data_IF_030370212614
#
_entry.id   IF_030370212614
#
_cell.length_a   1.000
_cell.length_b   1.000
_cell.length_c   1.000
_cell.angle_alpha   90.00
_cell.angle_beta   90.00
_cell.angle_gamma   90.00
#
_symmetry.space_group_name_H-M   'P 1'
#
loop_
_entity.id
_entity.type
_entity.pdbx_description
1 polymer ?
#
# COMPACT_ATOMS: atom_id res chain seq x y z
N UNK A 1 33.36 38.60 40.78
CA UNK A 1 32.88 37.40 40.29
C UNK A 1 32.45 36.77 39.65
N UNK A 2 33.03 36.11 37.74
CA UNK A 2 32.52 35.70 36.28
C UNK A 2 32.85 34.41 37.05
N UNK A 3 32.13 33.54 36.41
CA UNK A 3 31.68 32.00 36.30
C UNK A 3 31.89 31.89 34.94
N UNK A 4 32.74 31.00 34.86
CA UNK A 4 33.21 30.14 33.56
C UNK A 4 32.19 29.58 32.59
N UNK A 5 31.89 29.73 31.52
CA UNK A 5 30.62 29.03 30.54
C UNK A 5 31.89 28.13 29.69
N UNK A 6 32.30 27.27 30.57
CA UNK A 6 33.11 26.27 29.82
C UNK A 6 32.62 24.60 29.62
N UNK A 7 31.35 24.58 29.75
CA UNK A 7 30.65 23.02 29.87
C UNK A 7 29.93 23.07 28.26
N UNK A 8 29.77 23.80 27.44
CA UNK A 8 28.62 23.66 26.58
C UNK A 8 29.52 23.12 25.30
N UNK A 9 30.57 23.61 24.92
CA UNK A 9 31.36 23.28 23.76
C UNK A 9 31.98 22.00 23.24
N UNK A 10 32.06 21.30 24.14
CA UNK A 10 33.34 20.20 24.79
C UNK A 10 31.83 19.20 24.41
N UNK A 11 30.80 19.21 24.70
CA UNK A 11 29.93 18.12 24.68
C UNK A 11 28.83 18.48 23.32
N UNK A 12 28.74 19.54 22.50
CA UNK A 12 28.30 20.02 21.40
C UNK A 12 29.64 19.35 20.34
N UNK A 13 30.60 19.34 20.54
CA UNK A 13 31.91 18.65 19.33
C UNK A 13 31.83 17.09 19.88
N UNK A 14 31.86 16.58 20.71
CA UNK A 14 31.67 15.10 21.17
C UNK A 14 30.37 14.47 20.43
N UNK A 15 28.91 15.29 20.73
CA UNK A 15 27.94 14.84 20.03
C UNK A 15 27.87 15.25 18.44
N UNK A 16 28.98 15.87 18.13
CA UNK A 16 28.87 16.22 16.34
C UNK A 16 29.66 15.60 15.72
N UNK A 17 31.11 14.84 16.83
CA UNK A 17 31.83 13.77 16.12
C UNK A 17 31.08 12.19 16.38
N UNK A 18 30.23 12.20 17.28
CA UNK A 18 29.48 10.88 17.08
C UNK A 18 28.46 10.49 15.68
N UNK A 19 27.37 11.46 15.91
CA UNK A 19 26.79 11.82 14.47
C UNK A 19 27.97 11.85 13.59
N UNK A 20 28.82 12.47 12.89
CA UNK A 20 29.60 11.71 11.84
C UNK A 20 30.25 10.67 11.92
N UNK A 21 30.78 9.90 12.72
CA UNK A 21 31.06 8.48 12.92
C UNK A 21 30.18 7.64 12.51
N UNK A 22 28.87 7.99 13.26
CA UNK A 22 27.19 7.36 12.43
C UNK A 22 26.96 7.41 11.39
N UNK A 23 27.28 8.51 10.88
CA UNK A 23 27.03 9.00 9.28
C UNK A 23 28.15 8.24 8.65
N UNK A 24 29.25 8.05 8.96
CA UNK A 24 30.29 7.57 8.30
C UNK A 24 29.65 5.64 8.26
N UNK A 25 29.54 5.30 9.31
CA UNK A 25 29.16 3.89 9.58
C UNK A 25 27.40 3.90 8.99
N UNK A 26 26.83 4.41 8.23
CA UNK A 26 25.76 4.28 7.27
C UNK A 26 26.31 4.42 5.79
N UNK A 27 27.50 4.65 5.53
CA UNK A 27 27.55 4.75 4.07
C UNK A 27 27.49 3.72 3.61
N UNK A 28 27.09 3.69 1.94
CA UNK A 28 26.94 2.34 1.25
C UNK A 28 28.51 1.57 0.78
N UNK A 29 29.65 2.66 1.52
CA UNK A 29 30.96 2.23 1.17
C UNK A 29 31.05 1.21 2.49
N UNK A 30 30.60 1.82 3.48
CA UNK A 30 31.45 1.13 4.62
C UNK A 30 30.01 0.06 5.17
N UNK A 31 29.35 -0.11 4.22
CA UNK A 31 28.05 -1.41 4.15
C UNK A 31 28.87 -2.51 3.58
N UNK A 32 29.36 -2.06 2.37
CA UNK A 32 30.20 -3.09 1.21
C UNK A 32 31.09 -3.62 2.03
N UNK A 33 32.10 -2.67 2.55
CA UNK A 33 33.57 -2.92 3.15
C UNK A 33 33.30 -4.36 4.51
N UNK A 34 31.91 -3.96 5.07
CA UNK A 34 31.86 -4.79 6.64
C UNK A 34 31.21 -5.58 6.14
N UNK A 35 29.88 -6.25 4.99
CA UNK A 35 29.06 -7.41 4.61
C UNK A 35 29.67 -8.02 3.39
N UNK A 36 30.65 -7.24 2.54
CA UNK A 36 30.84 -7.64 1.07
C UNK A 36 32.11 -9.36 1.10
N UNK A 37 31.77 -9.53 0.36
CA UNK A 37 33.11 -10.58 -0.04
C UNK A 37 32.42 -11.61 -0.70
N UNK A 38 32.58 -12.88 -0.96
CA UNK A 38 32.13 -14.09 -1.46
C UNK A 38 30.44 -14.63 -1.00
N UNK A 39 30.55 -14.61 0.67
CA UNK A 39 29.56 -14.32 1.06
C UNK A 39 28.07 -13.84 1.22
N UNK A 40 28.61 -12.40 0.59
CA UNK A 40 27.68 -11.32 -0.01
C UNK A 40 27.15 -11.34 -1.37
N UNK A 41 27.46 -11.95 -2.30
CA UNK A 41 27.02 -11.65 -3.45
C UNK A 41 26.35 -13.52 -3.41
N UNK A 42 26.68 -14.38 -2.42
CA UNK A 42 25.64 -15.75 -2.61
C UNK A 42 24.41 -15.08 -1.67
N UNK A 43 24.60 -14.61 -0.68
CA UNK A 43 23.31 -13.45 0.00
C UNK A 43 22.71 -12.51 -1.06
N UNK A 44 22.90 -11.25 -1.70
CA UNK A 44 22.46 -11.42 -2.92
C UNK A 44 21.99 -11.93 -4.17
N UNK A 45 22.25 -13.01 -4.27
CA UNK A 45 22.01 -14.46 -5.23
C UNK A 45 20.83 -14.58 -5.15
N UNK A 46 20.35 -15.31 -4.04
CA UNK A 46 19.56 -15.79 -2.89
C UNK A 46 18.44 -15.12 -2.35
N UNK A 47 18.52 -13.96 -2.29
CA UNK A 47 17.36 -12.60 -1.96
C UNK A 47 16.99 -12.73 -3.45
N UNK A 48 17.78 -11.97 -4.74
CA UNK A 48 17.23 -12.02 -5.95
C UNK A 48 16.36 -13.27 -6.39
N UNK A 49 16.42 -14.17 -5.77
CA UNK A 49 15.75 -15.82 -6.24
C UNK A 49 14.78 -16.12 -5.04
N UNK A 50 14.53 -15.48 -4.36
CA UNK A 50 13.50 -15.88 -3.26
C UNK A 50 12.06 -15.73 -3.41
N UNK A 51 11.13 -16.05 -3.33
CA UNK A 51 9.93 -15.69 -3.47
C UNK A 51 9.66 -14.06 -2.34
N UNK A 52 9.69 -13.26 -2.90
CA UNK A 52 9.55 -12.21 -2.68
C UNK A 52 10.68 -10.74 -3.17
N UNK A 53 11.43 -11.07 -4.12
CA UNK A 53 12.62 -10.62 -4.89
C UNK A 53 11.55 -9.80 -6.06
N UNK A 54 12.28 -8.73 -6.05
CA UNK A 54 11.72 -7.64 -7.21
C UNK A 54 11.37 -8.10 -8.43
N UNK A 55 10.11 -8.20 -9.09
CA UNK A 55 9.65 -8.40 -10.92
C UNK A 55 9.82 -7.14 -11.21
N UNK A 56 10.25 -6.07 -11.04
CA UNK A 56 10.50 -4.66 -11.58
C UNK A 56 11.56 -4.90 -12.78
N UNK A 57 11.29 -4.86 -14.41
CA UNK A 57 11.96 -4.48 -15.17
C UNK A 57 13.04 -2.61 -15.15
N UNK A 58 14.39 -2.81 -15.90
CA UNK A 58 15.15 -1.90 -15.92
C UNK A 58 15.70 -1.17 -16.96
N UNK A 59 14.83 -0.24 -17.50
CA UNK A 59 15.69 0.86 -18.80
C UNK A 59 16.58 1.99 -18.03
N UNK A 60 17.69 1.76 -18.88
CA UNK A 60 18.44 3.36 -18.28
C UNK A 60 19.20 3.50 -19.81
N UNK A 61 20.12 4.71 -20.01
CA UNK A 61 20.73 5.05 -20.71
C UNK A 61 21.74 4.86 -20.01
N UNK A 62 23.14 4.31 -20.87
CA UNK A 62 24.11 3.97 -20.71
C UNK A 62 25.51 4.91 -20.87
N UNK A 63 25.41 5.39 -22.35
CA UNK A 63 26.00 6.03 -23.25
C UNK A 63 25.64 6.73 -24.07
N UNK A 64 26.39 7.72 -25.00
CA UNK A 64 25.93 8.18 -26.09
C UNK A 64 27.09 9.01 -26.96
N UNK A 65 27.08 9.14 -28.03
CA UNK A 65 27.93 9.43 -29.07
C UNK A 65 27.69 10.56 -30.18
N UNK A 66 28.15 11.31 -30.21
CA UNK A 66 27.99 12.62 -31.31
C UNK A 66 29.24 12.46 -32.62
N UNK A 67 29.96 11.43 -32.54
CA UNK A 67 30.82 11.55 -33.63
C UNK A 67 30.38 10.02 -34.19
N UNK A 68 31.31 9.91 -35.36
CA UNK A 68 31.08 8.90 -36.59
C UNK A 68 32.07 7.90 -35.77
N UNK A 69 32.92 8.19 -35.62
CA UNK A 69 34.44 7.22 -34.57
C UNK A 69 33.53 6.39 -33.36
N UNK A 70 32.58 7.74 -32.61
CA UNK A 70 32.13 6.94 -31.44
C UNK A 70 30.86 6.22 -31.44
N UNK A 71 30.25 6.54 -32.46
CA UNK A 71 29.75 5.52 -33.19
C UNK A 71 30.03 3.72 -32.89
N UNK A 72 30.93 4.20 -33.52
CA UNK A 72 32.00 2.77 -34.24
C UNK A 72 32.46 2.18 -32.68
N UNK A 73 33.03 2.73 -31.79
CA UNK A 73 33.74 2.59 -30.89
C UNK A 73 31.94 2.06 -29.70
N UNK A 74 31.00 2.74 -29.67
CA UNK A 74 30.04 1.53 -28.89
C UNK A 74 29.38 0.29 -29.81
N UNK A 75 29.32 0.39 -31.03
CA UNK A 75 29.33 -0.88 -31.84
C UNK A 75 29.97 -1.79 -31.79
N UNK A 76 31.57 -1.77 -31.56
CA UNK A 76 32.60 -2.63 -30.81
C UNK A 76 32.26 -2.63 -29.69
N UNK A 77 31.71 -1.91 -28.86
CA UNK A 77 31.82 -2.52 -27.23
C UNK A 77 30.62 -2.79 -27.09
N UNK A 78 29.49 -3.12 -27.61
CA UNK A 78 28.34 -3.62 -27.32
C UNK A 78 28.03 -5.10 -28.04
N UNK A 79 28.90 -5.22 -29.19
CA UNK A 79 29.47 -6.41 -29.27
C UNK A 79 30.44 -6.96 -28.87
N UNK A 80 31.16 -6.98 -27.67
CA UNK A 80 32.95 -7.11 -27.45
C UNK A 80 33.74 -7.57 -27.95
N UNK A 81 33.98 -6.66 -29.15
CA UNK A 81 34.90 -6.79 -29.92
C UNK A 81 34.66 -7.93 -31.06
N UNK A 82 33.30 -8.44 -30.61
CA UNK A 82 33.19 -9.50 -31.85
C UNK A 82 32.52 -10.77 -30.89
N UNK A 83 33.13 -10.88 -29.93
CA UNK A 83 32.64 -11.97 -28.84
C UNK A 83 30.41 -11.99 -29.07
N UNK A 84 30.43 -11.07 -29.34
CA UNK A 84 28.95 -11.38 -29.16
C UNK A 84 27.82 -10.64 -30.48
N UNK A 85 27.36 -11.23 -31.25
CA UNK A 85 26.60 -10.81 -32.20
C UNK A 85 24.94 -9.98 -32.25
N UNK A 86 25.34 -9.02 -33.07
CA UNK A 86 24.51 -7.63 -32.98
C UNK A 86 23.28 -8.32 -33.64
N UNK A 87 22.21 -7.62 -33.49
CA UNK A 87 21.03 -7.51 -34.60
C UNK A 87 20.49 -6.41 -34.30
N UNK A 88 20.50 -5.80 -35.80
CA UNK A 88 19.52 -4.58 -36.28
C UNK A 88 18.20 -4.67 -35.93
N UNK A 89 17.67 -3.45 -36.50
CA UNK A 89 16.25 -3.14 -36.46
C UNK A 89 15.13 -3.57 -37.85
N UNK A 90 16.27 -4.35 -38.71
CA UNK A 90 15.37 -5.32 -39.65
C UNK A 90 15.67 -6.83 -39.57
N UNK A 91 16.67 -7.13 -38.24
CA UNK A 91 16.47 -8.55 -38.04
C UNK A 91 17.76 -8.88 -38.34
N UNK A 92 18.25 -7.92 -39.43
CA UNK A 92 20.12 -8.71 -39.71
C UNK A 92 20.98 -8.58 -38.45
N UNK A 93 21.57 -9.99 -38.38
CA UNK A 93 22.84 -10.55 -37.52
C UNK A 93 23.91 -10.05 -37.86
N UNK A 94 24.87 -9.51 -37.23
CA UNK A 94 26.24 -8.96 -38.11
C UNK A 94 27.15 -9.81 -36.64
N UNK A 95 28.55 -10.25 -36.87
CA UNK A 95 29.65 -10.85 -36.32
C UNK A 95 30.39 -9.86 -37.01
N UNK A 96 30.61 -8.63 -35.43
CA UNK A 96 31.59 -7.85 -36.04
C UNK A 96 33.29 -8.35 -35.79
N UNK A 97 33.63 -9.66 -35.58
CA UNK A 97 34.89 -10.04 -35.63
C UNK A 97 34.91 -10.40 -37.44
N UNK A 98 34.18 -10.66 -38.42
CA UNK A 98 33.95 -10.43 -39.68
C UNK A 98 34.62 -8.58 -40.07
N UNK A 99 35.37 -8.82 -40.91
CA UNK A 99 36.20 -7.34 -41.52
C UNK A 99 34.72 -6.88 -42.13
N UNK A 100 33.70 -7.62 -43.08
CA UNK A 100 32.96 -7.11 -43.42
C UNK A 100 31.58 -6.81 -43.20
N UNK A 101 31.45 -7.86 -42.29
CA UNK A 101 29.97 -7.66 -41.49
C UNK A 101 30.09 -6.32 -40.54
N UNK A 102 31.47 -6.10 -40.13
CA UNK A 102 31.97 -5.08 -39.11
C UNK A 102 31.43 -3.82 -39.80
N UNK A 103 32.09 -3.60 -41.33
CA UNK A 103 31.82 -2.50 -42.49
C UNK A 103 30.24 -2.40 -42.68
N UNK A 104 29.93 -3.27 -42.72
CA UNK A 104 28.08 -3.57 -42.78
C UNK A 104 27.65 -2.78 -41.53
N UNK A 105 27.62 -3.22 -40.26
CA UNK A 105 26.80 -2.66 -39.42
C UNK A 105 27.59 -1.52 -38.98
N UNK A 106 28.31 -0.89 -39.26
CA UNK A 106 28.84 0.40 -39.44
C UNK A 106 27.84 1.48 -39.99
N UNK A 107 27.78 0.88 -41.34
CA UNK A 107 27.06 1.36 -42.57
C UNK A 107 25.02 1.27 -42.20
N UNK A 108 25.19 0.11 -41.49
CA UNK A 108 23.56 0.52 -40.81
C UNK A 108 23.32 1.48 -39.91
N UNK A 109 24.22 2.04 -39.29
CA UNK A 109 23.90 2.91 -38.40
C UNK A 109 24.33 4.32 -38.48
N UNK A 110 25.09 4.92 -39.81
CA UNK A 110 26.00 5.76 -39.89
C UNK A 110 25.38 6.03 -41.41
N UNK A 111 25.12 7.41 -41.87
CA UNK A 111 24.82 8.24 -42.90
C UNK A 111 26.06 9.09 -43.56
N UNK A 112 26.10 9.39 -44.32
CA UNK A 112 27.08 10.52 -45.16
C UNK A 112 26.82 11.71 -44.61
N UNK A 113 25.30 11.97 -44.83
CA UNK A 113 25.48 13.18 -43.69
C UNK A 113 26.00 13.64 -42.07
N UNK A 114 26.00 12.26 -41.90
CA UNK A 114 26.65 12.59 -40.43
C UNK A 114 28.33 12.77 -40.44
N UNK A 115 28.82 12.49 -41.66
CA UNK A 115 30.55 12.33 -41.55
C UNK A 115 30.87 14.60 -42.22
N UNK A 116 29.41 15.11 -42.48
CA UNK A 116 29.55 16.35 -42.61
C UNK A 116 29.47 17.51 -41.43
N UNK A 117 29.16 16.63 -40.42
CA UNK A 117 28.88 17.09 -38.84
C UNK A 117 30.51 17.62 -38.13
N UNK A 118 31.08 18.87 -38.84
CA UNK A 118 32.28 18.86 -38.83
C UNK A 118 32.48 19.39 -36.99
N UNK A 119 33.56 18.58 -35.75
CA UNK A 119 34.32 19.39 -35.00
C UNK A 119 33.42 20.43 -34.29
N UNK A 120 32.44 19.70 -33.55
CA UNK A 120 32.27 21.09 -32.32
C UNK A 120 32.08 20.23 -30.93
N UNK A 121 32.47 20.64 -29.94
CA UNK A 121 32.02 19.40 -28.48
C UNK A 121 30.61 20.21 -28.41
N UNK A 122 29.87 20.65 -29.39
CA UNK A 122 28.56 20.85 -29.22
C UNK A 122 27.83 20.32 -30.10
N UNK A 123 28.04 18.99 -30.95
CA UNK A 123 27.63 18.90 -31.77
C UNK A 123 26.52 17.68 -30.98
N UNK A 124 25.21 17.21 -31.89
CA UNK A 124 24.57 16.35 -31.49
C UNK A 124 24.51 14.86 -31.16
N UNK A 125 24.20 14.43 -30.27
CA UNK A 125 24.52 13.08 -29.93
C UNK A 125 23.26 12.06 -31.26
N UNK A 126 24.77 11.31 -31.89
CA UNK A 126 23.61 10.55 -33.33
C UNK A 126 23.49 9.22 -32.70
N UNK A 127 24.06 8.78 -31.81
CA UNK A 127 22.79 7.77 -30.88
C UNK A 127 23.18 7.83 -29.14
N UNK A 128 21.90 7.08 -28.87
CA UNK A 128 22.18 6.86 -27.67
C UNK A 128 21.97 5.01 -27.34
N UNK A 129 23.37 5.29 -26.10
CA UNK A 129 23.17 3.29 -25.84
C UNK A 129 21.90 3.16 -24.77
N UNK A 130 21.03 2.36 -24.67
CA UNK A 130 20.08 1.91 -23.96
C UNK A 130 20.32 0.54 -23.16
N UNK A 131 19.86 0.04 -21.84
CA UNK A 131 20.11 -0.83 -21.05
C UNK A 131 18.94 -0.84 -20.60
N UNK A 132 18.17 -2.72 -21.12
CA UNK A 132 16.89 -2.98 -20.91
C UNK A 132 17.64 -4.75 -20.22
N UNK A 133 16.74 -4.67 -18.57
CA UNK A 133 16.83 -5.78 -18.19
C UNK A 133 15.87 -6.13 -17.33
N UNK A 134 15.62 -7.74 -17.61
CA UNK A 134 14.75 -8.38 -16.87
C UNK A 134 15.27 -8.77 -15.54
N UNK A 135 14.38 -9.10 -14.39
CA UNK A 135 14.95 -9.64 -13.41
C UNK A 135 14.80 -10.98 -13.42
N UNK A 136 16.19 -11.93 -12.89
CA UNK A 136 16.25 -13.43 -13.24
C UNK A 136 15.77 -14.19 -12.86
N UNK A 137 14.47 -13.77 -11.75
CA UNK A 137 13.60 -14.49 -11.76
C UNK A 137 12.08 -14.79 -12.05
N UNK A 138 12.35 -13.44 -13.06
CA UNK A 138 11.44 -13.53 -14.59
C UNK A 138 11.66 -15.13 -14.92
N UNK A 139 12.70 -15.26 -15.13
CA UNK A 139 13.42 -16.82 -16.04
C UNK A 139 13.32 -16.24 -17.51
N UNK A 140 13.03 -14.87 -18.14
CA UNK A 140 12.83 -14.78 -19.44
C UNK A 140 13.94 -14.92 -20.48
N UNK A 141 13.88 -16.07 -21.33
CA UNK A 141 15.15 -16.48 -22.16
C UNK A 141 15.40 -15.63 -23.14
N UNK A 142 16.87 -15.58 -23.81
CA UNK A 142 17.69 -14.59 -24.29
C UNK A 142 16.88 -14.20 -25.97
N UNK A 143 15.97 -14.96 -26.55
CA UNK A 143 15.61 -14.26 -27.50
C UNK A 143 14.01 -13.91 -27.25
N UNK A 144 13.42 -13.95 -25.90
CA UNK A 144 12.22 -13.10 -25.86
C UNK A 144 12.55 -12.00 -25.27
N UNK A 145 13.82 -11.86 -24.68
CA UNK A 145 14.02 -9.93 -24.20
C UNK A 145 14.43 -9.64 -25.13
N UNK A 146 14.97 -10.32 -26.18
CA UNK A 146 16.07 -9.17 -27.62
C UNK A 146 14.67 -8.92 -28.63
N UNK A 147 13.08 -9.73 -28.41
CA UNK A 147 12.23 -9.63 -29.19
C UNK A 147 11.40 -9.15 -28.43
N UNK A 148 11.76 -8.76 -27.36
CA UNK A 148 10.18 -7.40 -26.18
C UNK A 148 11.40 -6.02 -26.36
N UNK A 149 12.66 -6.19 -26.37
CA UNK A 149 12.95 -4.96 -27.11
C UNK A 149 12.89 -4.64 -27.94
N UNK A 150 12.97 -5.61 -29.20
CA UNK A 150 12.81 -4.92 -30.61
C UNK A 150 11.28 -4.50 -30.46
N UNK A 151 10.54 -4.89 -30.20
CA UNK A 151 8.74 -4.61 -30.02
C UNK A 151 8.91 -2.76 -29.31
N UNK A 152 9.31 -3.10 -28.08
CA UNK A 152 9.48 -1.47 -27.77
C UNK A 152 9.96 -0.66 -28.41
N UNK A 153 11.43 -0.50 -28.63
CA UNK A 153 12.12 0.24 -29.70
C UNK A 153 10.93 0.58 -31.00
N UNK A 154 10.68 -0.29 -31.91
CA UNK A 154 9.62 -0.13 -33.01
C UNK A 154 8.27 0.33 -32.47
N UNK A 155 7.95 -0.07 -31.22
CA UNK A 155 6.77 1.06 -31.19
C UNK A 155 6.67 2.15 -30.91
N UNK A 156 7.95 2.53 -30.06
CA UNK A 156 7.85 4.10 -29.49
C UNK A 156 8.70 4.83 -30.76
N UNK A 157 9.87 4.55 -31.36
CA UNK A 157 10.54 4.88 -32.66
C UNK A 157 10.18 4.45 -33.86
N UNK A 158 9.58 4.22 -35.05
CA UNK A 158 8.99 3.09 -35.68
C UNK A 158 10.10 3.61 -36.78
N UNK A 159 10.33 4.64 -36.74
CA UNK A 159 11.86 5.45 -37.89
C UNK A 159 13.56 5.04 -37.85
N UNK A 160 13.44 5.23 -36.81
CA UNK A 160 14.54 5.01 -36.15
C UNK A 160 15.07 3.94 -35.98
N UNK A 161 16.37 3.09 -36.83
CA UNK A 161 17.51 2.89 -36.79
C UNK A 161 18.22 2.40 -35.24
N UNK A 162 18.37 0.85 -34.91
CA UNK A 162 19.02 0.65 -33.66
C UNK A 162 19.66 -0.89 -33.93
N UNK A 163 20.82 -1.28 -32.75
CA UNK A 163 21.07 -2.05 -32.99
C UNK A 163 21.00 -2.81 -31.33
N UNK A 164 21.48 -4.25 -31.68
CA UNK A 164 20.78 -4.89 -29.89
C UNK A 164 21.98 -5.63 -30.01
N UNK A 165 22.52 -6.12 -28.54
CA UNK A 165 23.31 -7.15 -28.21
C UNK A 165 22.90 -7.82 -26.79
N UNK A 166 22.81 -8.71 -26.59
CA UNK A 166 22.15 -9.50 -25.47
C UNK A 166 23.90 -9.70 -24.33
N UNK A 167 23.33 -9.47 -23.55
CA UNK A 167 24.85 -9.65 -22.34
C UNK A 167 24.17 -10.54 -21.04
N UNK A 168 25.43 -11.66 -20.67
CA UNK A 168 24.99 -12.10 -19.51
C UNK A 168 26.14 -11.95 -18.52
N UNK A 169 26.60 -11.22 -18.58
CA UNK A 169 28.33 -10.87 -17.56
C UNK A 169 27.88 -11.20 -16.27
N UNK A 170 28.52 -12.28 -15.65
CA UNK A 170 28.35 -12.96 -14.08
C UNK A 170 28.26 -12.14 -13.25
N UNK A 171 28.71 -10.76 -13.27
CA UNK A 171 28.78 -9.36 -12.27
C UNK A 171 27.18 -8.11 -12.86
N UNK A 172 26.40 -8.23 -13.98
CA UNK A 172 25.71 -7.28 -14.48
C UNK A 172 24.27 -7.57 -14.66
N UNK A 173 23.67 -9.08 -14.41
CA UNK A 173 22.58 -9.53 -14.56
C UNK A 173 22.06 -9.48 -16.15
N UNK A 174 21.34 -11.05 -16.80
CA UNK A 174 21.10 -10.72 -18.51
C UNK A 174 20.53 -9.05 -18.54
N UNK A 175 20.79 -8.51 -19.64
CA UNK A 175 20.99 -7.26 -20.01
C UNK A 175 20.67 -6.95 -21.46
N UNK A 176 19.98 -6.23 -22.03
CA UNK A 176 20.05 -6.25 -23.64
C UNK A 176 20.64 -4.72 -23.76
N UNK A 177 21.59 -4.77 -24.46
CA UNK A 177 22.51 -3.20 -24.84
C UNK A 177 21.50 -3.13 -26.01
N UNK A 178 21.02 -2.01 -26.39
CA UNK A 178 20.52 -1.43 -27.38
C UNK A 178 20.85 0.24 -27.64
N UNK A 179 21.45 0.31 -29.12
CA UNK A 179 22.04 1.76 -29.50
C UNK A 179 21.15 2.27 -30.50
N UNK A 180 20.31 3.04 -30.51
CA UNK A 180 19.51 3.69 -31.08
C UNK A 180 20.34 5.29 -31.57
N UNK A 181 19.48 5.12 -32.95
CA UNK A 181 20.06 6.40 -33.73
C UNK A 181 19.05 7.39 -33.64
N UNK A 182 19.59 8.43 -33.18
CA UNK A 182 18.47 9.84 -33.27
C UNK A 182 18.18 10.52 -34.30
N UNK A 183 18.88 10.38 -35.43
CA UNK A 183 18.06 10.82 -36.81
C UNK A 183 16.99 9.31 -36.79
N UNK A 184 15.86 9.57 -37.19
CA UNK A 184 15.40 8.81 -38.32
C UNK A 184 15.55 8.72 -39.50
N UNK A 185 14.78 7.53 -40.19
CA UNK A 185 15.73 7.57 -41.44
C UNK A 185 15.23 9.05 -42.58
N UNK A 186 14.20 9.96 -42.06
CA UNK A 186 14.66 11.34 -43.06
C UNK A 186 15.17 12.65 -42.62
N UNK A 187 16.18 11.95 -41.82
CA UNK A 187 17.08 13.21 -40.71
C UNK A 187 16.31 13.98 -39.44
N UNK A 188 15.29 13.42 -39.30
CA UNK A 188 14.38 14.46 -38.41
C UNK A 188 14.66 13.67 -36.74
N UNK A 189 15.21 14.25 -35.99
CA UNK A 189 15.95 14.14 -34.44
C UNK A 189 14.62 13.96 -33.65
N UNK A 190 14.86 12.79 -32.81
CA UNK A 190 14.49 12.02 -31.26
C UNK A 190 14.99 12.87 -30.49
N UNK A 191 13.64 13.36 -29.46
CA UNK A 191 14.23 14.18 -28.43
C UNK A 191 14.13 12.84 -26.96
N UNK A 192 14.68 12.23 -26.66
CA UNK A 192 14.61 11.53 -25.59
C UNK A 192 14.80 12.04 -24.00
N UNK A 193 13.36 12.33 -23.30
CA UNK A 193 13.51 12.97 -22.07
C UNK A 193 12.89 11.97 -21.29
N UNK A 194 12.56 12.34 -19.80
CA UNK A 194 12.44 11.71 -18.78
C UNK A 194 11.16 10.64 -18.91
N UNK A 195 10.28 11.08 -19.16
CA UNK A 195 9.05 10.73 -19.83
C UNK A 195 9.13 9.62 -20.63
N UNK A 196 10.45 9.55 -21.97
CA UNK A 196 10.09 8.61 -22.85
C UNK A 196 10.74 7.58 -21.96
N UNK A 197 11.65 7.60 -21.34
CA UNK A 197 12.39 6.67 -20.66
C UNK A 197 11.41 5.78 -19.42
N UNK A 198 10.01 6.37 -19.31
CA UNK A 198 8.79 5.78 -18.17
C UNK A 198 8.18 5.16 -19.63
N UNK A 199 7.78 5.76 -20.55
CA UNK A 199 6.86 4.84 -21.35
C UNK A 199 7.67 3.78 -22.04
N UNK A 200 9.20 3.92 -22.21
CA UNK A 200 10.34 2.44 -22.71
C UNK A 200 9.82 1.49 -21.69
N UNK A 201 10.25 1.80 -20.56
CA UNK A 201 9.85 1.20 -19.04
C UNK A 201 8.44 -0.20 -18.85
N UNK A 202 7.52 0.96 -19.04
CA UNK A 202 6.48 0.52 -19.60
C UNK A 202 6.10 -0.17 -20.72
N UNK A 203 6.35 0.08 -21.64
CA UNK A 203 6.26 -0.62 -22.88
C UNK A 203 7.00 -2.42 -22.95
N UNK A 204 8.14 -1.85 -22.29
CA UNK A 204 9.11 -3.12 -22.15
C UNK A 204 8.25 -3.89 -21.38
N UNK A 205 8.28 -3.96 -19.99
CA UNK A 205 7.22 -4.46 -19.33
C UNK A 205 5.59 -5.28 -20.13
N UNK A 206 5.54 -4.78 -20.37
CA UNK A 206 3.86 -4.33 -21.35
C UNK A 206 4.22 -6.01 -22.00
N UNK A 207 5.20 -5.33 -23.42
CA UNK A 207 5.66 -6.30 -24.42
C UNK A 207 6.32 -8.12 -23.67
N UNK A 208 6.64 -8.02 -22.19
CA UNK A 208 7.29 -8.89 -21.47
C UNK A 208 5.86 -9.97 -20.93
N UNK A 209 4.92 -9.25 -20.40
CA UNK A 209 3.67 -9.57 -19.98
C UNK A 209 2.58 -10.24 -21.29
N UNK A 210 2.78 -9.69 -22.61
CA UNK A 210 2.32 -10.42 -23.34
C UNK A 210 2.30 -11.31 -23.96
N UNK A 211 4.27 -12.05 -23.57
CA UNK A 211 4.77 -12.96 -23.80
C UNK A 211 4.77 -14.26 -22.58
N UNK A 212 3.60 -13.34 -21.49
CA UNK A 212 3.38 -14.47 -20.46
C UNK A 212 4.17 -14.29 -19.54
N UNK A 213 5.35 -13.30 -19.51
CA UNK A 213 6.06 -13.04 -18.24
C UNK A 213 5.78 -12.41 -17.09
N UNK A 214 5.44 -13.14 -15.91
CA UNK A 214 5.29 -12.47 -14.67
C UNK A 214 6.37 -11.25 -14.39
N UNK A 215 6.22 -9.87 -14.78
CA UNK A 215 7.22 -8.78 -14.96
C UNK A 215 6.37 -7.66 -14.56
N UNK A 216 6.62 -6.62 -13.72
CA UNK A 216 6.40 -5.34 -13.48
C UNK A 216 6.88 -3.97 -13.65
N UNK A 217 6.35 -2.31 -13.80
CA UNK A 217 7.04 -1.76 -14.11
C UNK A 217 6.03 -0.39 -13.02
N UNK A 218 6.71 -0.59 -11.78
CA UNK A 218 5.90 0.35 -11.04
C UNK A 218 6.43 1.65 -10.91
N UNK A 219 5.74 2.88 -11.12
CA UNK A 219 6.23 4.19 -11.13
C UNK A 219 5.94 4.49 -9.74
N UNK A 220 7.36 5.10 -9.26
CA UNK A 220 7.82 5.42 -7.74
C UNK A 220 6.74 5.64 -6.74
N UNK A 221 6.77 4.80 -5.95
CA UNK A 221 6.12 4.61 -4.67
C UNK A 221 5.25 6.19 -4.30
N UNK A 222 4.13 6.24 -4.25
CA UNK A 222 3.20 7.31 -4.18
C UNK A 222 3.61 7.53 -2.52
N UNK A 223 4.62 8.35 -2.34
CA UNK A 223 4.56 9.23 -0.68
C UNK A 223 3.12 9.92 -0.68
N UNK A 224 2.81 9.26 0.32
CA UNK A 224 1.58 9.38 1.30
C UNK A 224 0.38 8.32 0.61
N UNK A 225 0.21 7.45 -0.20
CA UNK A 225 -0.93 6.70 -0.52
C UNK A 225 -0.70 5.80 0.79
N UNK A 226 -0.11 4.94 1.17
CA UNK A 226 -0.11 4.67 2.41
C UNK A 226 -0.46 5.21 3.71
N UNK A 227 -0.31 6.60 3.68
CA UNK A 227 -1.06 7.43 4.41
C UNK A 227 -2.30 7.84 4.37
N UNK A 228 -2.98 7.83 2.89
CA UNK A 228 -4.17 8.30 2.21
C UNK A 228 -5.00 7.14 2.58
N UNK A 229 -4.22 5.68 2.12
CA UNK A 229 -5.18 4.47 2.85
C UNK A 229 -5.00 4.59 4.42
N UNK A 230 -4.69 5.21 4.91
CA UNK A 230 -4.64 5.49 6.51
C UNK A 230 -5.03 6.39 6.62
N UNK A 231 -5.49 7.53 5.76
CA UNK A 231 -6.45 8.47 6.29
C UNK A 231 -7.73 8.34 5.90
N UNK A 232 -8.51 7.35 4.98
CA UNK A 232 -9.47 6.67 4.89
C UNK A 232 -10.34 6.59 5.96
N UNK A 233 -10.76 7.09 6.03
CA UNK A 233 -11.64 6.46 7.58
C UNK A 233 -12.07 5.18 7.75
N UNK A 234 -11.30 4.48 8.70
CA UNK A 234 -11.60 3.03 8.25
C UNK A 234 -13.62 2.57 8.73
N UNK A 235 -14.01 2.28 7.19
CA UNK A 235 -15.33 2.69 6.81
C UNK A 235 -16.07 1.69 8.06
N UNK A 236 -15.07 0.71 8.82
CA UNK A 236 -16.17 0.18 10.20
C UNK A 236 -15.70 0.78 11.56
N UNK A 237 -15.19 2.34 11.25
CA UNK A 237 -14.66 2.57 12.85
C UNK A 237 -15.85 3.18 13.26
N UNK A 238 -16.01 2.56 15.07
CA UNK A 238 -17.40 2.76 15.72
C UNK A 238 -18.67 1.80 15.07
N UNK A 239 -18.64 1.12 14.18
CA UNK A 239 -19.68 0.28 14.05
C UNK A 239 -19.66 -0.84 14.55
N UNK A 240 -20.64 -1.40 15.18
CA UNK A 240 -20.63 -2.77 15.96
C UNK A 240 -21.96 -3.22 15.39
N UNK A 241 -21.60 -4.69 16.04
CA UNK A 241 -22.86 -5.94 15.63
C UNK A 241 -23.38 -5.41 17.21
N UNK A 242 -24.63 -5.55 17.20
CA UNK A 242 -25.40 -5.93 18.95
C UNK A 242 -25.74 -7.23 19.13
N UNK A 243 -24.86 -7.65 20.08
CA UNK A 243 -25.06 -8.97 20.65
C UNK A 243 -25.87 -9.11 21.77
N UNK A 244 -26.01 -8.24 22.51
CA UNK A 244 -27.26 -8.44 23.64
C UNK A 244 -27.22 -6.87 24.08
N UNK A 245 -28.61 -7.13 24.97
CA UNK A 245 -28.45 -5.99 25.56
C UNK A 245 -29.37 -5.99 26.68
N UNK A 246 -29.44 -5.17 28.42
CA UNK A 246 -30.64 -5.47 28.81
C UNK A 246 -30.54 -4.38 30.23
N UNK A 247 -30.88 -5.02 31.18
CA UNK A 247 -30.57 -4.27 32.13
C UNK A 247 -30.56 -5.27 33.78
N UNK A 248 -29.17 -4.97 34.10
CA UNK A 248 -28.97 -5.99 35.35
C UNK A 248 -27.60 -4.94 36.12
N UNK A 249 -26.98 -5.59 37.41
CA UNK A 249 -26.34 -5.01 37.95
C UNK A 249 -24.86 -4.58 37.31
N UNK A 250 -24.30 -3.76 37.53
CA UNK A 250 -23.81 -3.19 36.92
C UNK A 250 -22.18 -3.66 37.10
N UNK A 251 -21.49 -4.57 36.02
CA UNK A 251 -20.39 -4.89 35.71
C UNK A 251 -20.96 -6.73 36.09
N UNK A 252 -21.61 -7.38 35.91
CA UNK A 252 -22.52 -8.10 36.13
C UNK A 252 -22.48 -8.87 37.75
N UNK A 253 -22.56 -7.86 38.78
CA UNK A 253 -21.77 -8.25 40.19
C UNK A 253 -22.92 -7.47 40.91
N UNK A 254 -24.25 -8.73 41.67
CA UNK A 254 -25.44 -8.61 42.57
C UNK A 254 -25.14 -7.23 43.29
N UNK A 255 -23.75 -7.06 43.94
CA UNK A 255 -23.89 -5.75 44.97
C UNK A 255 -24.10 -4.72 44.51
N UNK A 256 -23.92 -4.31 43.20
CA UNK A 256 -23.57 -3.22 42.52
C UNK A 256 -25.50 -3.05 42.39
N UNK A 257 -25.63 -1.48 41.94
CA UNK A 257 -26.96 -0.93 41.77
C UNK A 257 -27.25 -1.32 39.85
N UNK A 258 -28.30 -1.64 39.68
CA UNK A 258 -28.62 -1.80 38.50
C UNK A 258 -28.56 -1.12 37.39
N UNK A 259 -28.18 -1.26 36.39
CA UNK A 259 -28.15 -0.39 35.24
C UNK A 259 -28.30 -0.72 33.79
N UNK A 260 -28.64 0.10 32.86
CA UNK A 260 -28.78 -0.03 31.17
C UNK A 260 -27.36 -0.66 30.90
N UNK A 261 -26.95 -2.32 29.66
CA UNK A 261 -25.85 -2.41 29.06
C UNK A 261 -26.30 -2.43 27.98
N UNK A 262 -25.55 -3.13 27.09
CA UNK A 262 -25.44 -3.37 25.49
C UNK A 262 -23.71 -3.88 25.62
N UNK A 263 -23.96 -4.74 25.23
CA UNK A 263 -22.53 -6.07 24.51
C UNK A 263 -22.58 -5.72 23.11
N UNK A 264 -21.39 -5.49 22.26
CA UNK A 264 -21.39 -5.07 21.39
C UNK A 264 -19.85 -5.97 20.66
N UNK A 265 -19.90 -6.23 19.37
CA UNK A 265 -19.02 -6.77 18.67
C UNK A 265 -18.60 -6.05 17.56
N UNK A 266 -16.85 -5.99 17.66
CA UNK A 266 -16.48 -5.32 16.24
C UNK A 266 -16.60 -6.20 15.19
N UNK A 267 -16.96 -5.29 14.20
CA UNK A 267 -16.52 -5.89 12.73
C UNK A 267 -15.72 -6.52 12.33
N UNK A 268 -14.39 -5.91 12.66
CA UNK A 268 -12.90 -5.99 12.40
C UNK A 268 -12.09 -7.40 12.85
N UNK A 269 -12.69 -7.46 14.51
CA UNK A 269 -11.46 -8.47 14.74
C UNK A 269 -12.55 -9.30 15.80
N UNK A 270 -13.99 -9.02 15.35
CA UNK A 270 -15.02 -10.00 16.65
C UNK A 270 -14.79 -10.23 17.94
N UNK A 271 -14.27 -8.95 18.01
CA UNK A 271 -13.95 -8.23 19.82
C UNK A 271 -15.34 -8.29 20.19
N UNK A 272 -15.75 -8.96 21.70
CA UNK A 272 -16.60 -8.47 22.18
C UNK A 272 -16.31 -7.31 23.30
N UNK A 273 -17.32 -6.54 23.43
CA UNK A 273 -17.35 -5.76 25.02
C UNK A 273 -18.56 -5.39 25.16
N UNK A 274 -18.82 -4.64 26.27
CA UNK A 274 -20.40 -4.29 27.03
C UNK A 274 -19.55 -2.54 27.29
N UNK A 275 -20.61 -1.94 27.25
CA UNK A 275 -21.26 -0.85 27.72
C UNK A 275 -22.24 -0.34 28.62
N UNK A 276 -22.15 0.15 29.41
CA UNK A 276 -23.43 0.98 30.10
C UNK A 276 -23.42 2.39 30.48
N UNK A 277 -24.66 2.16 30.95
CA UNK A 277 -25.45 3.96 30.46
C UNK A 277 -26.84 4.51 30.64
N UNK A 278 -26.89 5.24 31.41
CA UNK A 278 -28.70 5.97 31.55
C UNK A 278 -29.50 5.67 30.01
N UNK A 279 -28.89 6.37 29.30
CA UNK A 279 -29.62 6.45 28.19
C UNK A 279 -29.81 5.11 27.08
N UNK A 280 -28.92 4.65 27.56
CA UNK A 280 -29.14 3.23 26.29
C UNK A 280 -30.68 2.65 26.04
N UNK A 281 -31.25 2.46 27.21
CA UNK A 281 -32.83 2.32 27.00
C UNK A 281 -33.61 2.68 25.90
N UNK A 282 -33.29 4.33 26.06
CA UNK A 282 -33.98 4.96 25.34
C UNK A 282 -33.21 5.30 23.75
N UNK A 283 -32.11 5.20 23.33
CA UNK A 283 -31.92 5.19 22.41
C UNK A 283 -31.93 3.71 21.71
N UNK A 284 -32.30 2.40 22.25
CA UNK A 284 -32.20 1.44 21.90
C UNK A 284 -33.43 1.54 20.94
N UNK A 285 -34.53 2.36 21.80
CA UNK A 285 -35.82 2.06 21.45
C UNK A 285 -36.10 2.81 20.52
N UNK A 286 -35.62 4.50 20.54
CA UNK A 286 -35.68 5.31 19.80
C UNK A 286 -35.22 4.71 18.27
N UNK A 287 -34.29 4.24 17.68
CA UNK A 287 -33.05 3.36 17.14
C UNK A 287 -33.73 2.47 16.40
N UNK A 288 -34.80 1.50 17.09
CA UNK A 288 -35.59 0.24 16.99
C UNK A 288 -33.95 -0.50 16.64
N UNK A 289 -33.07 -1.03 17.64
CA UNK A 289 -32.32 -1.53 17.51
C UNK A 289 -32.44 -2.98 18.53
N UNK A 290 -32.51 -4.08 17.32
CA UNK A 290 -32.30 -5.31 17.78
C UNK A 290 -31.05 -6.15 17.95
N UNK A 291 -30.68 -7.28 18.72
CA UNK A 291 -29.88 -8.14 18.77
C UNK A 291 -29.64 -8.62 17.05
N UNK A 292 -28.64 -8.42 16.48
CA UNK A 292 -28.22 -8.79 15.27
C UNK A 292 -28.22 -7.32 14.46
N UNK A 293 -28.48 -6.34 15.22
CA UNK A 293 -28.50 -4.72 14.40
C UNK A 293 -27.33 -4.34 14.36
N UNK A 294 -26.60 -3.51 13.09
CA UNK A 294 -25.85 -2.75 13.08
C UNK A 294 -25.45 -1.48 13.41
N UNK A 295 -24.84 -0.90 14.45
CA UNK A 295 -25.01 -0.03 14.80
C UNK A 295 -23.70 1.10 15.18
N UNK A 296 -23.78 2.32 14.72
CA UNK A 296 -22.84 3.27 15.35
C UNK A 296 -23.06 3.57 16.56
N UNK A 297 -22.33 3.83 17.45
CA UNK A 297 -22.03 3.93 18.80
C UNK A 297 -21.06 4.94 19.23
N UNK A 298 -21.58 6.33 19.71
CA UNK A 298 -20.69 6.96 20.54
C UNK A 298 -20.85 7.92 21.67
N UNK A 299 -20.01 8.80 22.62
CA UNK A 299 -19.95 9.04 23.99
C UNK A 299 -20.61 10.12 23.83
N UNK A 300 -21.29 10.85 24.26
CA UNK A 300 -21.90 12.32 23.89
C UNK A 300 -21.22 12.97 24.72
N UNK A 301 -21.40 12.39 25.92
CA UNK A 301 -21.33 13.04 27.54
C UNK A 301 -21.48 12.52 28.82
N UNK A 302 -21.06 12.87 29.89
CA UNK A 302 -21.82 12.56 31.19
C UNK A 302 -22.68 12.85 32.03
N UNK A 303 -23.83 12.37 32.61
CA UNK A 303 -24.57 12.98 33.31
C UNK A 303 -24.36 13.00 35.10
N UNK A 304 -24.35 13.27 35.57
CA UNK A 304 -24.38 13.55 37.53
C UNK A 304 -25.69 12.88 37.76
N UNK A 305 -25.95 11.21 38.14
CA UNK A 305 -27.07 11.19 38.83
C UNK A 305 -26.47 11.13 40.41
N UNK A 306 -27.55 12.03 40.98
CA UNK A 306 -27.61 11.62 42.61
C UNK A 306 -28.77 10.57 43.09
N UNK A 307 -28.02 9.77 44.05
CA UNK A 307 -28.31 8.39 44.55
C UNK A 307 -28.71 8.66 46.09
N UNK A 308 -29.79 8.56 46.44
CA UNK A 308 -30.21 8.16 47.70
C UNK A 308 -29.19 7.16 48.55
N UNK A 309 -28.63 7.46 49.89
CA UNK A 309 -27.91 7.06 50.62
C UNK A 309 -28.93 6.69 51.53
N UNK A 310 -29.13 5.29 52.23
CA UNK A 310 -30.18 4.84 52.96
C UNK A 310 -29.54 4.03 54.04
N UNK A 311 -30.15 4.29 55.23
CA UNK A 311 -29.38 3.60 56.26
C UNK A 311 -30.31 2.14 56.53
N UNK A 312 -29.84 1.57 57.19
CA UNK A 312 -30.49 -0.10 57.53
C UNK A 312 -31.89 -0.06 57.51
N UNK A 313 -32.60 0.95 58.52
CA UNK A 313 -33.69 1.42 57.98
C UNK A 313 -35.05 2.04 57.45
N UNK A 314 -34.03 2.49 56.15
CA UNK A 314 -34.98 2.81 55.07
C UNK A 314 -34.94 4.28 55.48
N UNK A 315 -34.37 4.96 55.91
CA UNK A 315 -34.62 6.32 56.35
C UNK A 315 -33.58 7.14 55.52
N UNK A 316 -33.87 8.27 54.42
CA UNK A 316 -32.71 9.01 54.02
C UNK A 316 -31.36 9.55 54.10
N UNK A 317 -30.50 9.34 54.31
CA UNK A 317 -29.46 10.51 55.31
C UNK A 317 -28.62 11.56 54.25
N UNK A 318 -28.65 11.30 52.86
CA UNK A 318 -27.90 12.33 52.01
C UNK A 318 -28.21 11.65 50.86
N UNK A 319 -27.34 12.08 49.39
CA UNK A 319 -26.75 11.93 48.24
C UNK A 319 -25.39 11.42 47.91
N UNK A 320 -25.49 10.23 47.32
CA UNK A 320 -24.21 10.28 46.34
C UNK A 320 -24.45 10.54 45.66
N UNK A 321 -22.80 11.13 44.50
CA UNK A 321 -23.29 11.51 43.23
C UNK A 321 -22.19 10.54 42.40
N UNK A 322 -22.89 10.11 41.25
CA UNK A 322 -22.66 8.97 40.28
C UNK A 322 -22.50 9.45 38.88
N UNK A 323 -21.39 9.33 38.29
CA UNK A 323 -21.28 9.89 36.63
C UNK A 323 -21.70 8.87 35.92
N UNK A 324 -22.35 9.16 35.11
CA UNK A 324 -23.16 8.10 34.46
C UNK A 324 -22.79 8.56 32.56
N UNK A 325 -22.17 7.75 31.86
CA UNK A 325 -21.93 8.00 30.30
C UNK A 325 -22.95 8.01 29.59
N UNK A 326 -23.54 8.70 28.94
CA UNK A 326 -24.28 8.98 28.02
C UNK A 326 -23.75 8.48 26.37
N UNK A 327 -24.45 7.69 25.53
CA UNK A 327 -24.50 7.44 24.70
C UNK A 327 -25.28 7.64 23.33
N UNK A 328 -24.62 8.09 21.77
CA UNK A 328 -25.43 8.05 21.04
C UNK A 328 -25.65 7.30 20.44
N UNK A 329 -26.58 6.55 19.57
CA UNK A 329 -26.95 5.21 18.82
C UNK A 329 -27.45 5.75 17.89
N UNK A 330 -26.88 5.45 16.53
CA UNK A 330 -27.76 5.37 15.48
C UNK A 330 -27.10 4.08 14.46
N UNK A 331 -28.67 3.46 13.59
CA UNK A 331 -28.92 2.19 13.64
C UNK A 331 -28.57 2.19 12.07
N UNK A 332 -27.82 1.80 11.25
CA UNK A 332 -26.90 1.96 9.81
C UNK A 332 -27.83 0.60 9.23
N UNK A 333 -29.00 -0.60 9.26
CA UNK A 333 -29.24 -1.38 8.61
C UNK A 333 -30.91 -2.33 9.02
N UNK A 334 -31.86 -1.12 8.99
CA UNK A 334 -33.31 -1.68 8.49
C UNK A 334 -33.90 -0.68 8.23
N UNK A 335 -33.93 -0.28 7.01
CA UNK A 335 -35.42 0.73 6.36
C UNK A 335 -35.65 2.02 6.92
N UNK A 336 -35.11 2.83 6.38
CA UNK A 336 -36.04 4.40 5.80
C UNK A 336 -37.42 4.99 7.15
N UNK A 337 -36.46 5.17 7.96
CA UNK A 337 -37.31 6.39 9.11
C UNK A 337 -36.76 7.63 9.21
N UNK A 338 -37.58 8.76 9.01
CA UNK A 338 -36.92 10.00 9.03
C UNK A 338 -36.70 10.69 10.56
N UNK A 339 -35.75 10.68 10.66
CA UNK A 339 -35.45 10.93 12.16
C UNK A 339 -36.84 12.60 12.15
N UNK A 340 -37.62 12.12 13.41
CA UNK A 340 -38.36 13.50 13.70
C UNK A 340 -37.04 14.21 14.83
N UNK A 341 -37.35 15.35 14.66
CA UNK A 341 -36.09 16.78 15.40
C UNK A 341 -37.03 16.09 17.25
N UNK A 342 -36.44 16.50 18.00
CA UNK A 342 -36.00 16.89 19.14
C UNK A 342 -36.90 17.82 19.81
N UNK A 343 -37.65 17.37 20.55
CA UNK A 343 -38.17 19.10 21.85
C UNK A 343 -37.09 19.10 22.89
N UNK A 344 -36.56 20.33 22.72
CA UNK A 344 -35.71 21.30 23.58
C UNK A 344 -36.31 21.28 25.15
N UNK A 345 -37.37 21.20 25.33
CA UNK A 345 -37.80 21.45 26.77
C UNK A 345 -38.52 19.81 26.70
N UNK A 346 -37.99 19.35 27.98
CA UNK A 346 -38.59 18.09 29.15
C UNK A 346 -39.22 18.18 29.81
N UNK A 347 -40.72 18.70 30.49
CA UNK A 347 -40.79 18.92 31.66
C UNK A 347 -40.91 17.02 31.66
N UNK A 348 -40.84 17.25 33.40
CA UNK A 348 -40.57 16.05 33.90
C UNK A 348 -41.67 15.49 35.29
N UNK A 349 -42.47 16.32 35.18
CA UNK A 349 -43.37 16.30 36.05
C UNK A 349 -44.59 16.00 35.71
N UNK A 350 -44.97 15.62 34.50
CA UNK A 350 -46.38 15.28 33.88
C UNK A 350 -46.88 13.93 34.42
N UNK A 351 -48.33 13.35 34.94
CA UNK A 351 -48.59 12.48 35.12
C UNK A 351 -48.77 11.01 34.20
N UNK A 352 -48.13 11.36 33.14
CA UNK A 352 -47.70 10.19 32.23
C UNK A 352 -46.73 9.89 32.14
N UNK A 353 -45.57 10.48 32.68
CA UNK A 353 -44.06 9.77 32.83
C UNK A 353 -44.00 8.75 34.07
N UNK A 354 -44.90 9.14 35.60
CA UNK A 354 -45.06 8.14 36.20
C UNK A 354 -45.45 6.92 35.75
N UNK A 355 -46.69 7.32 34.80
CA UNK A 355 -47.06 5.45 34.50
C UNK A 355 -45.99 5.22 33.34
N UNK A 356 -45.05 5.48 32.73
CA UNK A 356 -44.22 5.20 32.00
C UNK A 356 -43.19 4.28 32.32
N UNK A 357 -43.05 4.44 33.88
CA UNK A 357 -42.06 3.57 35.00
C UNK A 357 -42.87 2.11 34.84
N UNK A 358 -43.94 2.10 34.41
CA UNK A 358 -44.79 0.53 34.87
C UNK A 358 -44.75 0.08 33.38
N UNK A 359 -44.49 0.56 32.13
CA UNK A 359 -45.14 0.27 30.86
C UNK A 359 -43.68 -0.47 30.24
N UNK A 360 -42.64 -0.05 31.02
CA UNK A 360 -41.06 -0.82 30.45
C UNK A 360 -40.55 -2.17 30.93
N UNK A 361 -41.66 -2.78 31.77
CA UNK A 361 -41.88 -3.79 31.97
C UNK A 361 -42.56 -5.18 30.58
N UNK A 362 -43.69 -4.27 30.34
CA UNK A 362 -43.74 -5.34 29.37
C UNK A 362 -43.18 -5.46 27.79
N UNK A 363 -42.69 -4.65 27.47
CA UNK A 363 -41.87 -4.62 26.40
C UNK A 363 -40.36 -5.77 26.39
N UNK A 364 -39.94 -5.84 27.59
CA UNK A 364 -38.94 -6.77 28.03
C UNK A 364 -39.45 -7.99 28.17
N UNK A 365 -40.24 -8.33 28.94
CA UNK A 365 -40.93 -9.55 28.94
C UNK A 365 -41.30 -10.17 27.80
N UNK A 366 -41.88 -9.54 26.92
CA UNK A 366 -42.49 -9.85 25.44
C UNK A 366 -41.03 -10.22 24.63
N UNK A 367 -40.27 -9.41 24.95
CA UNK A 367 -38.93 -9.66 24.04
C UNK A 367 -37.99 -10.65 24.82
N UNK A 368 -37.81 -10.83 26.33
CA UNK A 368 -37.38 -12.39 26.50
C UNK A 368 -38.26 -13.38 26.44
N UNK A 369 -39.65 -13.58 26.19
CA UNK A 369 -40.28 -14.41 25.88
C UNK A 369 -40.15 -15.30 24.41
N UNK A 370 -40.05 -13.72 23.33
CA UNK A 370 -39.94 -14.26 21.91
C UNK A 370 -38.66 -15.08 22.10
N UNK A 371 -37.31 -14.65 22.65
CA UNK A 371 -36.02 -15.02 22.64
C UNK A 371 -35.73 -16.38 22.93
N UNK A 372 -36.47 -16.63 24.14
CA UNK A 372 -36.43 -17.68 24.77
C UNK A 372 -37.44 -18.87 23.88
N UNK A 373 -38.66 -18.47 23.30
CA UNK A 373 -39.68 -19.40 22.17
C UNK A 373 -38.34 -19.71 20.87
N UNK A 374 -37.72 -18.67 20.31
CA UNK A 374 -36.90 -18.88 19.15
C UNK A 374 -35.53 -19.63 19.71
N UNK A 375 -34.96 -19.63 21.10
CA UNK A 375 -34.41 -20.39 21.32
C UNK A 375 -34.50 -22.19 21.09
N UNK A 376 -35.82 -22.60 21.85
CA UNK A 376 -36.58 -23.20 21.90
C UNK A 376 -37.05 -24.15 20.93
N UNK A 377 -37.20 -23.48 19.79
CA UNK A 377 -37.42 -24.23 18.32
C UNK A 377 -36.41 -23.82 17.45
N UNK A 378 -35.19 -24.00 17.85
CA UNK A 378 -33.74 -24.02 17.57
C UNK A 378 -32.80 -25.48 17.93
N UNK A 379 -33.71 -25.69 19.58
CA UNK A 379 -33.50 -26.25 19.77
C UNK A 379 -34.28 -27.83 19.49
N UNK A 380 -35.52 -27.41 19.15
CA UNK A 380 -36.08 -28.71 18.64
C UNK A 380 -36.17 -29.02 17.33
N UNK A 381 -36.06 -28.25 16.00
CA UNK A 381 -35.49 -28.32 15.08
C UNK A 381 -34.29 -28.93 14.91
N UNK A 382 -33.49 -29.59 15.52
CA UNK A 382 -32.12 -30.36 15.91
C UNK A 382 -32.29 -31.69 16.60
N UNK A 383 -33.74 -32.30 16.57
CA UNK A 383 -33.91 -33.31 17.19
C UNK A 383 -35.55 -33.61 16.47
N UNK A 384 -35.41 -33.98 14.97
CA UNK A 384 -35.87 -35.45 14.69
C UNK A 384 -35.32 -35.02 12.97
N UNK A 385 -34.66 -36.18 12.50
CA UNK A 385 -34.56 -36.65 11.24
C UNK A 385 -33.24 -37.22 11.05
N UNK A 386 -33.71 -38.76 11.84
CA UNK A 386 -33.26 -40.12 11.72
C UNK A 386 -34.79 -41.26 11.74
N UNK A 387 -35.01 -41.68 10.48
CA UNK A 387 -35.29 -43.25 10.48
C UNK A 387 -35.18 -43.42 9.35
N UNK A 388 -34.85 -44.65 9.34
CA UNK A 388 -34.69 -45.22 7.69
C UNK A 388 -35.43 -46.21 7.58
N UNK A 389 -36.13 -46.34 6.62
CA UNK A 389 -37.10 -47.25 5.58
C UNK A 389 -38.49 -47.10 5.97
#
# INVERSE_FOLDING_TARGET
>A
MVKSKKGSDFEYRARKLKGQQEQARRTPHNFKMRNGGVNYDKNILTRTLQKGASREVMVKITGSANQCRGVKNEINYIAREGEIRLKDSNGVEYNIADREQRKEAYEAMLDDEDKKIYNHDRAPNLVHNFSFSSPKIAGVPENDVLKAVEDTLREKYPDNRFMMAYHTDKEHHPHVHALLRIPDNSGKRINIRKKDLRELREKFATNLQKMGYNVKCTHKYNMGLKEQLKREPDRLRNLFEVVEFGRTNYLFDPKNRQNNYITLRTLKNKTEFTRWGSNLADEIKREGVRQGSIIKMRKEGETTVKVPLTDGQGQKQGWAEHKRNNWRIENQGALGIKPAPFEKVKLLDTPEQLLKQQRGYSLFRQNHQASVKLQEQQKMGIKIGVFKF
#
